data_IF_683637612447
#
_entry.id   IF_683637612447
#
_cell.length_a   1.000
_cell.length_b   1.000
_cell.length_c   1.000
_cell.angle_alpha   90.00
_cell.angle_beta   90.00
_cell.angle_gamma   90.00
#
_symmetry.space_group_name_H-M   'P 1'
#
loop_
_entity.id
_entity.type
_entity.pdbx_description
1 polymer ?
#
# COMPACT_ATOMS: atom_id res chain seq x y z
N UNK A 1 31.50 51.85 -45.71
CA UNK A 1 30.73 51.37 -46.70
C UNK A 1 30.29 49.65 -46.27
N UNK A 2 29.34 49.28 -45.88
CA UNK A 2 28.26 48.01 -45.96
C UNK A 2 29.08 46.68 -45.46
N UNK A 3 28.65 45.88 -44.56
CA UNK A 3 27.72 44.92 -44.34
C UNK A 3 28.19 44.08 -45.04
N UNK A 4 28.04 42.34 -43.72
CA UNK A 4 27.61 41.22 -43.37
C UNK A 4 28.47 40.49 -43.81
N UNK A 5 28.30 39.29 -43.76
CA UNK A 5 27.67 38.52 -42.81
C UNK A 5 27.97 37.43 -41.43
N UNK A 6 27.42 37.23 -40.27
CA UNK A 6 27.11 36.15 -39.38
C UNK A 6 27.63 34.76 -40.39
N UNK A 7 28.27 34.08 -39.24
CA UNK A 7 28.43 32.75 -38.79
C UNK A 7 28.72 32.49 -37.86
N UNK A 8 27.39 31.52 -36.77
CA UNK A 8 27.10 31.22 -36.05
C UNK A 8 28.32 30.31 -34.71
N UNK A 9 28.16 30.63 -33.56
CA UNK A 9 29.40 29.69 -32.73
C UNK A 9 28.09 28.90 -31.98
N UNK A 10 28.68 27.84 -31.99
CA UNK A 10 27.62 26.17 -31.35
C UNK A 10 28.60 26.70 -30.07
N UNK A 11 27.82 26.67 -28.81
CA UNK A 11 27.88 26.13 -27.57
C UNK A 11 28.05 25.10 -27.38
N UNK A 12 29.16 24.31 -27.40
CA UNK A 12 29.40 22.81 -26.87
C UNK A 12 29.59 22.17 -25.93
N UNK A 13 28.35 22.91 -24.82
CA UNK A 13 28.42 22.37 -23.32
C UNK A 13 28.96 21.00 -23.18
N UNK A 14 29.82 21.03 -23.15
CA UNK A 14 30.30 19.16 -22.68
C UNK A 14 29.91 19.15 -20.92
N UNK A 15 28.75 19.24 -20.75
CA UNK A 15 28.60 18.64 -19.14
C UNK A 15 29.48 17.27 -18.63
N UNK A 16 30.71 17.54 -18.50
CA UNK A 16 31.14 16.54 -17.46
C UNK A 16 30.39 15.80 -16.34
N UNK A 17 29.19 14.73 -16.39
CA UNK A 17 29.21 14.29 -14.95
C UNK A 17 30.06 13.47 -14.74
N UNK A 18 30.51 14.14 -13.58
CA UNK A 18 31.13 13.67 -12.64
C UNK A 18 30.50 12.32 -11.44
N UNK A 19 30.93 11.08 -12.30
CA UNK A 19 29.94 9.84 -11.93
C UNK A 19 30.87 9.72 -10.54
N UNK A 20 30.25 9.72 -9.32
CA UNK A 20 31.16 9.79 -8.00
C UNK A 20 30.98 8.18 -7.63
N UNK A 21 31.71 7.55 -7.81
CA UNK A 21 32.17 6.42 -7.74
C UNK A 21 31.98 5.99 -6.21
N UNK A 22 31.44 5.78 -5.85
CA UNK A 22 31.73 4.96 -4.04
C UNK A 22 32.23 4.32 -4.39
N UNK A 23 33.62 4.04 -4.04
CA UNK A 23 34.61 2.94 -3.27
C UNK A 23 33.86 2.53 -1.51
N UNK A 24 33.50 1.44 -1.85
CA UNK A 24 33.39 0.86 -0.26
C UNK A 24 34.68 0.48 0.30
N UNK A 25 35.70 1.26 0.77
CA UNK A 25 36.92 0.89 1.38
C UNK A 25 36.82 1.62 2.40
N UNK A 26 37.05 1.32 4.16
CA UNK A 26 37.48 1.95 4.65
C UNK A 26 36.25 2.37 6.15
N UNK A 27 36.28 1.37 6.73
CA UNK A 27 36.67 1.83 8.67
C UNK A 27 35.02 1.82 8.97
N UNK A 28 34.70 0.73 9.85
CA UNK A 28 33.57 0.78 10.76
C UNK A 28 34.14 2.05 12.05
N UNK A 29 34.14 3.04 11.27
CA UNK A 29 33.96 3.74 12.71
C UNK A 29 32.46 4.16 12.80
N UNK A 30 32.44 3.37 14.82
CA UNK A 30 31.39 3.44 15.38
C UNK A 30 30.37 4.78 15.31
N UNK A 31 29.18 4.63 14.49
CA UNK A 31 28.29 5.48 14.47
C UNK A 31 27.46 6.23 15.40
N UNK A 32 28.50 6.68 16.33
CA UNK A 32 28.05 6.86 17.78
C UNK A 32 26.90 6.73 18.34
N UNK A 33 26.23 6.21 18.98
CA UNK A 33 24.51 6.06 19.88
C UNK A 33 24.78 7.70 20.08
N UNK A 34 24.15 8.19 19.80
CA UNK A 34 23.34 9.55 20.09
C UNK A 34 22.86 9.51 21.68
N UNK A 35 23.45 8.88 22.65
CA UNK A 35 22.71 9.02 23.91
C UNK A 35 21.97 10.42 24.08
N UNK A 36 21.13 10.25 24.43
CA UNK A 36 19.69 11.54 23.95
C UNK A 36 19.71 11.56 25.89
N UNK A 37 20.75 11.06 26.93
CA UNK A 37 20.62 11.56 28.23
C UNK A 37 20.74 12.52 29.17
N UNK A 38 21.35 13.43 28.26
CA UNK A 38 21.37 14.83 28.40
C UNK A 38 20.11 16.04 28.15
N UNK A 39 19.41 16.17 29.62
CA UNK A 39 18.38 17.15 29.32
C UNK A 39 18.66 18.94 29.02
N UNK A 40 20.18 19.00 28.44
CA UNK A 40 20.72 19.87 27.98
C UNK A 40 19.37 20.56 27.14
N UNK A 41 19.10 21.45 27.44
CA UNK A 41 17.90 22.19 26.76
C UNK A 41 18.56 23.18 25.53
N UNK A 42 18.98 21.95 24.43
CA UNK A 42 18.82 22.72 22.82
C UNK A 42 18.21 23.47 22.54
N UNK A 43 18.63 25.04 22.68
CA UNK A 43 17.12 25.33 22.99
C UNK A 43 16.16 25.76 21.42
N UNK A 44 14.88 26.00 21.19
CA UNK A 44 13.79 25.30 20.54
C UNK A 44 14.74 26.59 19.00
N UNK A 45 14.78 25.88 17.97
CA UNK A 45 15.38 27.14 17.06
C UNK A 45 14.18 28.14 16.66
N UNK A 46 14.44 29.36 16.26
CA UNK A 46 13.85 30.37 15.47
C UNK A 46 12.59 30.43 14.73
N UNK A 47 11.61 30.31 15.31
CA UNK A 47 10.36 30.10 14.55
C UNK A 47 10.62 30.65 12.85
N UNK A 48 11.25 31.33 12.49
CA UNK A 48 11.66 31.30 11.08
C UNK A 48 12.32 30.18 10.95
N UNK A 49 13.71 29.58 11.38
CA UNK A 49 14.44 28.57 10.88
C UNK A 49 13.51 27.21 10.83
N UNK A 50 12.25 27.16 11.86
CA UNK A 50 11.47 26.02 11.69
C UNK A 50 10.77 25.92 10.54
N UNK A 51 10.13 27.39 10.35
CA UNK A 51 9.62 27.40 9.07
C UNK A 51 9.74 26.77 8.02
N UNK A 52 10.89 27.29 7.93
CA UNK A 52 11.93 27.08 6.59
C UNK A 52 12.09 25.36 6.20
N UNK A 53 12.46 24.65 7.48
CA UNK A 53 12.65 23.50 7.45
C UNK A 53 11.37 22.60 7.24
N UNK A 54 10.35 23.51 7.60
CA UNK A 54 8.89 22.92 7.74
C UNK A 54 8.28 22.90 5.99
N UNK A 55 9.01 24.10 5.20
CA UNK A 55 8.82 24.41 3.76
C UNK A 55 9.33 23.49 3.24
N UNK A 56 10.72 23.38 3.19
CA UNK A 56 11.49 22.56 2.74
C UNK A 56 11.37 20.81 3.10
N UNK A 57 10.59 20.67 4.63
CA UNK A 57 10.09 19.21 4.90
C UNK A 57 8.80 18.61 4.46
N UNK A 58 7.93 19.42 4.41
CA UNK A 58 6.75 19.18 4.96
C UNK A 58 6.00 20.10 3.62
N UNK A 59 6.14 20.91 2.70
CA UNK A 59 5.00 21.24 1.73
C UNK A 59 5.38 20.36 0.87
N UNK A 60 5.10 19.59 0.58
CA UNK A 60 4.25 18.43 -0.59
C UNK A 60 2.80 19.23 -0.81
N UNK A 61 2.71 20.25 -1.48
CA UNK A 61 1.02 20.41 -2.47
C UNK A 61 1.03 19.01 -2.83
N UNK A 62 -0.19 18.29 -2.31
CA UNK A 62 -1.01 17.49 -2.76
C UNK A 62 -0.14 16.03 -2.73
N UNK A 63 1.36 16.06 -2.26
CA UNK A 63 2.04 15.07 -2.56
C UNK A 63 1.91 13.53 -1.78
N UNK A 64 2.16 12.15 -2.33
CA UNK A 64 2.15 11.04 -1.80
C UNK A 64 3.88 10.81 -1.36
N UNK A 65 4.32 10.31 -0.06
CA UNK A 65 5.52 9.93 -0.22
C UNK A 65 5.63 8.64 -0.75
N UNK A 66 6.47 8.06 -1.81
CA UNK A 66 6.67 6.76 -1.71
C UNK A 66 8.02 6.26 -0.80
N UNK A 67 7.73 5.36 -0.18
CA UNK A 67 8.79 4.48 0.52
C UNK A 67 9.21 3.20 -0.24
N UNK A 68 10.84 3.00 -0.42
CA UNK A 68 10.78 1.54 -0.86
C UNK A 68 12.01 1.71 -2.06
N UNK A 69 13.01 0.73 -2.26
CA UNK A 69 13.52 0.62 -3.54
C UNK A 69 13.36 -0.25 -4.71
N UNK A 70 12.61 0.19 -5.53
CA UNK A 70 12.75 -0.95 -7.06
C UNK A 70 14.25 -1.14 -7.27
N UNK A 71 14.65 -1.99 -7.06
CA UNK A 71 15.85 -3.08 -7.79
C UNK A 71 15.27 -3.00 -8.92
N UNK A 72 14.95 -2.31 -9.96
CA UNK A 72 14.68 -3.06 -11.52
C UNK A 72 16.13 -3.57 -11.52
N UNK A 73 16.38 -5.13 -11.79
CA UNK A 73 17.47 -5.62 -12.27
C UNK A 73 16.76 -5.36 -13.92
N UNK A 74 17.39 -4.65 -14.61
CA UNK A 74 17.46 -4.43 -16.03
C UNK A 74 18.36 -5.24 -16.42
N UNK A 75 18.06 -6.68 -16.26
CA UNK A 75 18.94 -7.55 -16.70
C UNK A 75 18.83 -7.30 -18.39
N UNK A 76 19.66 -7.55 -19.04
CA UNK A 76 19.84 -7.44 -20.69
C UNK A 76 18.45 -8.69 -20.95
N UNK A 77 18.68 -9.69 -20.57
CA UNK A 77 17.04 -10.76 -20.53
C UNK A 77 15.45 -9.79 -20.50
N UNK A 78 15.29 -8.80 -19.94
CA UNK A 78 14.15 -8.01 -20.12
C UNK A 78 13.88 -7.46 -21.85
N UNK A 79 14.91 -7.12 -22.54
CA UNK A 79 14.90 -7.30 -23.67
C UNK A 79 14.79 -8.12 -24.71
N UNK A 80 14.37 -9.82 -24.38
CA UNK A 80 14.28 -10.24 -25.17
C UNK A 80 12.81 -11.15 -24.57
N UNK A 81 12.39 -10.72 -23.52
CA UNK A 81 11.19 -11.01 -23.12
C UNK A 81 10.04 -9.95 -23.46
N UNK A 82 10.04 -9.57 -24.59
CA UNK A 82 9.06 -8.69 -25.06
C UNK A 82 7.87 -9.50 -26.16
N UNK A 83 6.72 -9.80 -24.35
CA UNK A 83 5.35 -10.17 -24.48
C UNK A 83 4.68 -10.25 -23.00
N UNK A 84 5.29 -9.83 -22.21
CA UNK A 84 4.27 -9.59 -21.33
C UNK A 84 4.90 -8.48 -20.15
N UNK A 85 4.17 -6.97 -21.10
CA UNK A 85 5.08 -6.19 -20.47
C UNK A 85 3.95 -5.75 -19.26
N UNK A 86 4.78 -5.94 -18.30
CA UNK A 86 4.57 -5.47 -16.96
C UNK A 86 4.21 -3.97 -16.96
N UNK A 87 2.64 -2.99 -16.80
CA UNK A 87 2.05 -1.96 -17.29
C UNK A 87 2.88 -0.86 -15.78
N UNK A 88 3.86 -1.94 -15.10
CA UNK A 88 4.32 -0.79 -13.80
C UNK A 88 4.97 0.27 -14.29
N UNK A 89 5.97 -0.23 -15.67
CA UNK A 89 7.07 0.58 -16.04
C UNK A 89 6.84 2.38 -16.25
N UNK A 90 5.50 2.37 -16.55
CA UNK A 90 4.75 3.96 -16.82
C UNK A 90 4.58 5.22 -15.47
N UNK A 91 3.91 3.63 -14.67
CA UNK A 91 3.95 4.99 -12.98
C UNK A 91 4.91 4.93 -12.24
N UNK A 92 6.57 4.30 -12.75
CA UNK A 92 7.84 3.74 -12.07
C UNK A 92 7.94 5.51 -12.29
N UNK A 93 8.19 5.87 -14.02
CA UNK A 93 8.86 7.25 -14.02
C UNK A 93 8.00 8.39 -13.32
N UNK A 94 6.85 8.18 -12.97
CA UNK A 94 6.07 9.22 -12.32
C UNK A 94 6.95 9.40 -10.82
N UNK A 95 6.93 8.16 -10.35
CA UNK A 95 7.26 8.03 -8.80
C UNK A 95 9.01 8.72 -8.39
N UNK A 96 9.49 8.66 -9.56
CA UNK A 96 11.26 9.47 -9.14
C UNK A 96 11.31 10.94 -9.22
N UNK A 97 10.13 11.64 -9.60
CA UNK A 97 9.63 12.63 -9.04
C UNK A 97 9.53 13.58 -7.80
N UNK A 98 8.97 12.44 -7.25
CA UNK A 98 9.56 12.63 -5.39
C UNK A 98 10.43 12.89 -4.86
N UNK A 99 10.68 14.64 -4.41
CA UNK A 99 11.71 15.13 -3.88
C UNK A 99 12.07 14.13 -2.62
N UNK A 100 13.10 13.62 -2.00
CA UNK A 100 13.79 12.90 -1.34
C UNK A 100 13.37 14.13 -0.22
N UNK A 101 12.60 13.57 0.94
CA UNK A 101 12.55 14.53 2.16
C UNK A 101 13.96 13.86 3.09
N UNK A 102 14.50 15.18 2.97
CA UNK A 102 15.54 14.73 4.59
C UNK A 102 14.93 14.60 5.95
N UNK A 103 14.16 13.44 5.62
CA UNK A 103 13.44 13.19 7.07
C UNK A 103 14.66 13.45 8.43
N UNK A 104 15.53 13.23 7.85
CA UNK A 104 16.92 13.26 8.87
C UNK A 104 16.81 14.82 9.85
N UNK A 105 16.33 15.90 8.96
CA UNK A 105 16.33 17.24 9.39
C UNK A 105 15.54 17.53 10.21
N UNK A 106 14.15 16.56 10.21
CA UNK A 106 13.12 16.52 11.63
C UNK A 106 13.60 16.06 12.58
N UNK A 107 14.55 14.91 12.62
CA UNK A 107 15.24 14.03 13.53
C UNK A 107 16.15 14.62 14.48
N UNK A 108 16.63 15.99 14.08
CA UNK A 108 18.01 16.37 14.64
C UNK A 108 17.89 17.38 15.86
N UNK A 109 16.30 17.74 16.03
CA UNK A 109 15.55 18.58 17.23
C UNK A 109 14.64 17.53 18.16
N UNK A 110 14.42 17.41 19.06
CA UNK A 110 13.28 17.01 19.66
C UNK A 110 12.53 17.79 19.39
N UNK A 111 12.25 19.41 19.96
CA UNK A 111 11.05 20.04 19.83
C UNK A 111 10.39 20.19 18.30
N UNK A 112 11.64 20.55 17.35
CA UNK A 112 11.26 20.67 15.59
C UNK A 112 10.00 19.33 15.53
N UNK A 113 10.98 18.12 15.76
CA UNK A 113 10.37 16.47 15.82
C UNK A 113 8.88 16.38 16.38
N UNK A 114 8.55 16.63 17.60
CA UNK A 114 7.29 17.03 18.53
C UNK A 114 6.18 17.98 17.40
N UNK A 115 6.53 18.99 17.04
CA UNK A 115 5.57 19.75 16.57
C UNK A 115 5.54 19.44 15.01
N UNK A 116 6.90 18.87 14.14
CA UNK A 116 6.56 18.21 12.63
C UNK A 116 5.65 17.21 12.74
N UNK A 117 5.75 16.36 13.32
CA UNK A 117 5.28 14.81 13.47
C UNK A 117 4.31 14.57 13.03
N UNK A 118 3.13 15.51 14.03
CA UNK A 118 1.67 15.21 13.15
C UNK A 118 1.41 16.00 12.34
N UNK A 119 2.00 16.80 11.80
CA UNK A 119 1.65 17.31 9.99
C UNK A 119 2.79 16.27 9.21
N UNK A 120 4.27 15.65 9.21
CA UNK A 120 4.73 14.71 8.44
C UNK A 120 3.92 13.78 8.07
N UNK A 121 3.40 12.98 9.30
CA UNK A 121 2.47 11.42 9.74
C UNK A 121 1.17 11.35 9.43
N UNK A 122 0.49 12.43 8.80
CA UNK A 122 -0.74 12.84 7.95
C UNK A 122 -0.67 12.97 6.69
N UNK A 123 0.33 12.71 6.16
CA UNK A 123 0.67 12.18 5.08
C UNK A 123 0.11 11.06 4.59
N UNK A 124 -0.08 11.16 2.70
CA UNK A 124 -0.13 9.90 2.61
C UNK A 124 1.23 8.88 2.02
N UNK A 125 1.29 8.10 2.83
CA UNK A 125 2.56 7.09 2.79
C UNK A 125 2.15 6.08 1.13
N UNK A 126 3.14 5.80 0.21
CA UNK A 126 2.98 4.54 -0.73
C UNK A 126 4.35 3.83 -0.02
N UNK A 127 3.98 2.39 -0.29
CA UNK A 127 4.94 1.48 0.12
C UNK A 127 4.91 0.51 -0.82
N UNK A 128 6.29 0.21 -1.54
CA UNK A 128 6.62 -0.51 -2.80
C UNK A 128 6.51 -1.80 -2.23
N UNK A 129 6.88 -1.92 -0.83
CA UNK A 129 6.59 -3.26 -0.36
C UNK A 129 6.19 -3.51 0.72
N UNK A 130 5.72 -4.69 1.65
CA UNK A 130 5.13 -4.64 3.06
C UNK A 130 6.14 -4.90 3.90
N UNK A 131 7.37 -5.55 3.73
CA UNK A 131 8.33 -5.45 4.16
C UNK A 131 9.12 -4.28 4.80
N UNK A 132 9.37 -3.28 3.98
CA UNK A 132 8.76 -2.08 4.05
C UNK A 132 8.41 -1.07 4.32
N UNK A 133 7.26 -1.39 4.77
CA UNK A 133 6.06 -0.43 5.87
C UNK A 133 6.59 -1.42 7.31
N UNK A 134 7.10 -2.45 7.13
CA UNK A 134 7.13 -3.29 8.44
C UNK A 134 8.76 -2.50 8.63
N UNK A 135 9.61 -2.84 8.41
CA UNK A 135 10.52 -1.81 8.78
C UNK A 135 10.65 -0.18 8.95
N UNK A 136 9.63 0.61 8.27
CA UNK A 136 9.31 1.43 8.40
C UNK A 136 8.66 1.48 9.82
N UNK A 137 7.76 1.03 10.39
CA UNK A 137 7.22 1.14 11.37
C UNK A 137 7.52 0.62 12.62
N UNK A 138 9.04 -0.44 12.42
CA UNK A 138 9.69 -0.58 13.79
C UNK A 138 10.36 0.47 13.89
N UNK A 139 10.41 1.29 13.38
CA UNK A 139 11.13 2.78 13.54
C UNK A 139 10.83 3.43 13.67
N UNK A 140 9.45 4.47 14.30
CA UNK A 140 8.30 4.77 14.77
C UNK A 140 8.22 4.44 15.97
N UNK A 141 7.97 5.65 16.94
CA UNK A 141 7.52 5.56 18.24
C UNK A 141 6.23 4.84 18.44
N UNK A 142 5.47 4.18 19.08
CA UNK A 142 3.79 4.59 18.90
C UNK A 142 3.19 5.14 18.66
N UNK A 143 3.26 6.60 19.59
CA UNK A 143 2.85 8.10 19.74
C UNK A 143 2.94 8.61 17.96
N UNK A 144 4.03 8.25 17.73
CA UNK A 144 4.04 8.59 16.34
C UNK A 144 3.23 8.02 15.24
N UNK A 145 3.01 6.63 15.33
CA UNK A 145 2.02 5.83 14.54
C UNK A 145 0.87 6.12 15.00
N UNK A 146 0.62 6.60 15.90
CA UNK A 146 -0.78 7.48 16.15
C UNK A 146 -1.30 8.64 15.23
N UNK A 147 -0.58 9.03 14.56
CA UNK A 147 -0.57 10.05 13.19
C UNK A 147 -0.84 9.79 12.06
N UNK A 148 -0.53 8.77 11.74
CA UNK A 148 -0.53 8.32 10.53
C UNK A 148 -2.20 7.74 10.07
N UNK A 149 -2.40 8.66 8.55
CA UNK A 149 -3.53 8.64 8.54
C UNK A 149 -3.95 7.87 7.25
N UNK A 150 -2.75 7.66 6.38
CA UNK A 150 -3.44 7.08 4.78
C UNK A 150 -1.84 6.23 4.53
N UNK A 151 -2.04 5.07 4.51
CA UNK A 151 -0.95 3.83 4.06
C UNK A 151 -1.78 2.88 2.73
N UNK A 152 -0.70 3.31 1.58
CA UNK A 152 -0.90 2.75 0.65
C UNK A 152 0.15 1.41 0.18
N UNK A 153 -0.53 0.69 0.31
CA UNK A 153 0.59 -0.55 -0.78
C UNK A 153 0.39 -0.95 -2.51
N UNK A 154 1.85 -0.37 -2.95
CA UNK A 154 1.54 0.23 -4.42
C UNK A 154 1.66 -1.55 -4.96
N UNK A 155 2.61 -2.61 -4.33
CA UNK A 155 2.50 -3.85 -4.86
C UNK A 155 2.25 -4.85 -4.49
N UNK A 156 1.79 -5.75 -5.29
CA UNK A 156 1.17 -6.95 -4.72
C UNK A 156 2.13 -7.59 -3.68
N UNK A 157 1.12 -7.98 -2.40
CA UNK A 157 1.55 -9.04 -1.58
C UNK A 157 1.78 -10.36 -2.21
N UNK A 158 2.88 -10.69 -3.06
CA UNK A 158 3.35 -11.91 -3.18
C UNK A 158 3.55 -12.93 -2.02
N UNK A 159 2.78 -13.99 -2.24
CA UNK A 159 3.24 -15.37 -1.55
C UNK A 159 4.37 -15.04 -0.17
N UNK A 160 5.65 -14.56 -0.69
CA UNK A 160 6.81 -14.76 0.47
C UNK A 160 7.00 -13.59 1.05
N UNK A 161 6.09 -12.28 0.72
CA UNK A 161 5.71 -11.02 1.40
C UNK A 161 5.12 -11.55 2.03
N UNK A 162 3.72 -12.15 1.87
CA UNK A 162 2.99 -12.27 2.64
C UNK A 162 2.56 -12.77 3.83
N UNK A 163 3.79 -13.23 4.29
CA UNK A 163 4.20 -13.74 5.78
C UNK A 163 4.62 -12.51 6.63
N UNK A 164 4.71 -11.47 5.96
CA UNK A 164 5.00 -10.16 6.56
C UNK A 164 3.75 -9.44 6.90
N UNK A 165 3.15 -9.72 6.27
CA UNK A 165 1.46 -8.88 6.13
C UNK A 165 0.89 -8.21 7.98
N UNK A 166 0.94 -9.72 8.92
CA UNK A 166 0.31 -9.80 10.21
C UNK A 166 1.01 -8.93 10.93
N UNK A 167 2.22 -9.19 10.73
CA UNK A 167 3.45 -8.86 12.01
C UNK A 167 3.52 -7.15 11.08
N UNK A 168 3.39 -6.43 10.48
CA UNK A 168 3.30 -5.37 9.45
C UNK A 168 1.92 -4.42 10.34
N UNK A 169 0.50 -5.13 10.10
CA UNK A 169 -0.41 -4.68 10.20
C UNK A 169 -0.26 -4.63 12.05
N UNK A 170 -0.16 -5.57 12.70
CA UNK A 170 -0.33 -5.64 14.28
C UNK A 170 0.95 -4.53 14.80
N UNK A 171 1.52 -3.96 14.22
CA UNK A 171 2.34 -2.72 14.12
C UNK A 171 1.62 -1.50 14.52
N UNK A 172 0.64 -1.36 13.54
CA UNK A 172 0.00 -0.17 12.82
C UNK A 172 -1.18 -0.32 14.13
N UNK A 173 -1.47 -1.08 15.26
CA UNK A 173 -2.17 -1.24 16.43
C UNK A 173 -2.12 0.26 17.10
N UNK A 174 -0.93 1.11 17.30
CA UNK A 174 -0.97 2.12 17.78
C UNK A 174 -1.66 3.38 16.68
N UNK A 175 -2.22 2.93 15.47
CA UNK A 175 -2.34 3.87 14.33
C UNK A 175 -3.98 4.54 14.73
N UNK A 176 -4.50 4.96 15.42
CA UNK A 176 -5.70 5.21 15.41
C UNK A 176 -6.67 6.14 14.55
N UNK A 177 -5.79 7.20 14.25
CA UNK A 177 -5.78 8.09 13.17
C UNK A 177 -6.23 7.22 11.61
N UNK A 178 -5.87 5.84 11.56
CA UNK A 178 -6.27 5.70 10.20
C UNK A 178 -7.45 5.76 9.78
N UNK A 179 -7.12 6.35 8.54
CA UNK A 179 -8.69 6.81 7.39
C UNK A 179 -8.70 5.98 6.23
N UNK A 180 -7.67 5.72 5.71
CA UNK A 180 -7.03 5.15 4.93
C UNK A 180 -5.72 3.61 4.96
N UNK A 181 -6.17 3.00 4.44
CA UNK A 181 -5.46 1.65 4.62
C UNK A 181 -5.58 0.84 2.71
N UNK A 182 -4.90 1.08 2.01
CA UNK A 182 -4.86 -0.21 0.54
C UNK A 182 -4.11 -1.25 0.65
N UNK A 183 -4.57 -2.36 0.57
CA UNK A 183 -3.97 -3.78 0.18
C UNK A 183 -4.33 -4.43 -1.19
N UNK A 184 -3.48 -3.65 -2.31
CA UNK A 184 -4.39 -3.61 -3.27
C UNK A 184 -4.62 -5.54 -4.11
N UNK A 185 -3.65 -6.84 -3.59
CA UNK A 185 -4.18 -7.65 -3.59
C UNK A 185 -3.41 -8.65 -3.20
N UNK A 186 -3.79 -9.42 -2.42
CA UNK A 186 -3.52 -10.83 -1.19
C UNK A 186 -3.16 -11.93 -2.29
N UNK A 187 -2.18 -11.68 -2.94
CA UNK A 187 -1.86 -12.65 -4.53
C UNK A 187 -0.95 -13.47 -3.65
N UNK A 188 -1.40 -15.22 -4.06
CA UNK A 188 -0.29 -16.31 -3.56
C UNK A 188 -0.14 -16.61 -2.53
N UNK A 189 -0.87 -16.52 -1.28
CA UNK A 189 -0.62 -16.18 -0.16
C UNK A 189 -0.47 -18.16 0.33
N UNK A 190 0.68 -18.15 0.49
CA UNK A 190 0.99 -20.12 0.89
C UNK A 190 -0.18 -20.70 1.21
N UNK A 191 -0.99 -21.72 0.71
CA UNK A 191 -2.08 -22.35 1.10
C UNK A 191 -1.45 -22.82 2.16
N UNK A 192 -2.78 -22.28 3.69
CA UNK A 192 -3.50 -23.52 4.43
C UNK A 192 -4.33 -24.68 3.32
N UNK A 193 -4.79 -25.58 3.88
CA UNK A 193 -5.52 -26.41 3.07
C UNK A 193 -7.08 -25.92 2.04
N UNK A 194 -6.84 -24.32 2.42
CA UNK A 194 -8.58 -23.57 2.53
C UNK A 194 -7.62 -22.45 1.38
N UNK A 195 -7.08 -21.75 0.68
CA UNK A 195 -7.03 -20.77 -0.05
C UNK A 195 -8.29 -20.47 -0.55
N UNK A 196 -8.45 -18.90 -1.33
CA UNK A 196 -9.53 -18.34 -1.76
C UNK A 196 -9.69 -19.36 -2.89
N UNK A 197 -9.02 -19.68 -3.71
CA UNK A 197 -9.24 -20.21 -4.94
C UNK A 197 -9.48 -21.67 -4.77
N UNK A 198 -9.49 -22.62 -3.47
CA UNK A 198 -9.97 -23.84 -3.20
C UNK A 198 -11.54 -23.71 -2.24
N UNK A 199 -11.67 -22.54 -1.76
CA UNK A 199 -13.31 -22.70 -0.60
C UNK A 199 -13.98 -22.25 -1.26
N UNK A 200 -14.41 -22.12 -2.44
CA UNK A 200 -15.24 -21.93 -3.15
C UNK A 200 -16.04 -22.94 -3.36
N UNK A 201 -15.36 -24.22 -2.73
CA UNK A 201 -16.19 -25.24 -2.77
C UNK A 201 -16.01 -26.63 -3.52
N UNK A 202 -15.63 -27.92 -3.36
CA UNK A 202 -15.92 -28.77 -4.26
C UNK A 202 -17.59 -28.55 -4.86
N UNK A 203 -17.27 -28.95 -6.23
CA UNK A 203 -18.68 -29.12 -7.37
C UNK A 203 -19.90 -28.92 -6.49
N UNK A 204 -21.36 -28.88 -7.32
CA UNK A 204 -21.56 -28.18 -8.76
C UNK A 204 -21.04 -26.80 -8.96
N UNK A 205 -20.02 -26.19 -8.45
CA UNK A 205 -19.57 -24.79 -9.26
C UNK A 205 -20.79 -23.69 -9.50
N UNK A 206 -21.89 -23.36 -8.63
CA UNK A 206 -22.86 -22.55 -9.03
C UNK A 206 -23.63 -23.31 -9.98
N UNK A 207 -23.92 -24.28 -10.51
CA UNK A 207 -25.21 -24.58 -11.46
C UNK A 207 -26.19 -24.38 -11.18
N UNK A 208 -26.45 -24.36 -10.00
CA UNK A 208 -28.26 -24.11 -9.59
C UNK A 208 -27.66 -22.98 -8.35
N UNK A 209 -26.90 -22.13 -8.20
CA UNK A 209 -26.38 -20.86 -7.97
C UNK A 209 -26.77 -19.39 -8.51
N UNK A 210 -27.67 -18.75 -7.68
CA UNK A 210 -28.08 -17.71 -8.36
C UNK A 210 -27.09 -16.34 -8.17
N UNK A 211 -26.79 -15.20 -8.47
CA UNK A 211 -25.81 -14.53 -9.15
C UNK A 211 -25.67 -14.02 -7.42
N UNK A 212 -26.44 -13.85 -7.12
CA UNK A 212 -26.78 -13.14 -5.21
C UNK A 212 -25.72 -14.14 -4.41
N UNK A 213 -25.97 -15.36 -4.47
CA UNK A 213 -25.56 -16.46 -3.88
C UNK A 213 -23.85 -16.53 -4.07
N UNK A 214 -23.74 -16.34 -5.35
CA UNK A 214 -22.11 -15.92 -5.73
C UNK A 214 -21.52 -15.08 -4.94
N UNK A 215 -22.15 -13.85 -5.34
CA UNK A 215 -21.53 -12.75 -4.94
C UNK A 215 -21.44 -12.82 -3.55
N UNK A 216 -22.33 -13.22 -2.64
CA UNK A 216 -22.21 -13.30 -1.18
C UNK A 216 -21.20 -14.22 -0.71
N UNK A 217 -20.96 -15.29 -1.69
CA UNK A 217 -19.74 -16.45 -1.44
C UNK A 217 -18.60 -16.28 -1.56
N UNK A 218 -18.66 -15.54 -2.55
CA UNK A 218 -16.68 -14.53 -2.70
C UNK A 218 -16.74 -14.03 -1.75
N UNK A 219 -17.53 -12.64 -1.64
CA UNK A 219 -17.66 -11.77 0.00
C UNK A 219 -16.94 -12.44 1.07
N UNK A 220 -18.23 -13.21 1.47
CA UNK A 220 -17.41 -14.48 2.28
C UNK A 220 -16.17 -14.82 2.66
N UNK A 221 -15.76 -14.76 1.50
CA UNK A 221 -14.22 -15.69 0.87
C UNK A 221 -13.28 -14.47 1.12
N UNK A 222 -13.39 -13.85 0.60
CA UNK A 222 -12.62 -12.21 0.40
C UNK A 222 -12.56 -11.61 1.92
N UNK A 223 -13.44 -11.98 2.38
CA UNK A 223 -13.52 -11.45 4.10
C UNK A 223 -12.58 -12.16 5.21
N UNK A 224 -12.84 -14.32 4.87
CA UNK A 224 -11.78 -14.84 5.68
C UNK A 224 -10.48 -14.51 5.20
N UNK A 225 -10.04 -14.41 4.21
CA UNK A 225 -8.79 -14.01 3.60
C UNK A 225 -8.25 -12.59 4.34
N UNK A 226 -9.04 -11.67 4.57
CA UNK A 226 -9.00 -10.28 5.05
C UNK A 226 -8.44 -10.65 6.77
N UNK A 227 -9.43 -11.50 7.53
CA UNK A 227 -9.50 -11.60 8.77
C UNK A 227 -8.45 -12.18 9.13
N UNK A 228 -8.08 -13.11 8.53
CA UNK A 228 -6.52 -14.46 8.59
C UNK A 228 -5.22 -13.50 8.48
N UNK A 229 -5.19 -12.52 7.98
CA UNK A 229 -4.00 -12.17 7.36
C UNK A 229 -4.28 -10.47 8.26
N UNK A 230 -5.08 -10.05 8.61
CA UNK A 230 -5.65 -8.51 8.92
C UNK A 230 -6.14 -8.25 10.51
N UNK A 231 -6.12 -9.74 11.46
CA UNK A 231 -7.07 -10.01 12.35
C UNK A 231 -6.15 -9.16 13.71
N UNK A 232 -5.17 -9.11 13.84
CA UNK A 232 -4.66 -8.48 14.85
C UNK A 232 -4.93 -6.46 14.73
N UNK A 233 -4.91 -6.33 13.81
CA UNK A 233 -5.47 -4.92 13.34
C UNK A 233 -7.13 -5.29 13.27
N UNK A 234 -7.72 -5.74 12.68
CA UNK A 234 -9.27 -5.69 12.86
C UNK A 234 -9.94 -6.08 13.99
N UNK A 235 -9.54 -6.74 15.38
CA UNK A 235 -9.53 -7.41 16.46
C UNK A 235 -9.46 -5.67 17.26
N UNK A 236 -8.82 -5.17 17.03
CA UNK A 236 -8.58 -3.64 17.80
C UNK A 236 -9.55 -2.85 17.49
N UNK A 237 -9.81 -2.99 16.26
CA UNK A 237 -10.37 -1.97 15.31
C UNK A 237 -11.65 -1.64 15.64
N UNK A 238 -12.13 -3.18 15.82
CA UNK A 238 -13.60 -3.43 16.03
C UNK A 238 -14.19 -3.37 17.87
N UNK A 239 -13.18 -3.70 18.39
CA UNK A 239 -13.20 -3.72 19.83
C UNK A 239 -12.75 -2.50 20.55
N UNK A 240 -12.35 -1.29 19.70
CA UNK A 240 -12.09 0.08 20.54
C UNK A 240 -13.85 0.53 20.57
N UNK A 241 -13.91 0.95 22.26
CA UNK A 241 -15.16 1.75 21.95
C UNK A 241 -15.31 3.26 22.30
N UNK A 242 -13.77 3.77 21.94
CA UNK A 242 -13.74 5.69 22.15
C UNK A 242 -14.29 6.00 20.83
N UNK A 243 -13.54 5.35 19.22
CA UNK A 243 -14.56 5.31 17.95
C UNK A 243 -16.35 5.58 18.33
N UNK A 244 -16.73 6.55 18.57
CA UNK A 244 -17.96 6.72 18.52
C UNK A 244 -18.61 6.54 17.24
N UNK A 245 -19.18 5.78 16.97
CA UNK A 245 -20.22 5.62 15.75
C UNK A 245 -20.44 7.18 15.41
N UNK A 246 -20.10 7.21 14.00
CA UNK A 246 -20.27 8.55 13.56
C UNK A 246 -21.72 8.86 13.63
N UNK A 247 -22.50 10.00 13.51
CA UNK A 247 -23.25 10.44 13.79
C UNK A 247 -24.17 10.00 12.62
N UNK A 248 -23.93 9.55 11.79
CA UNK A 248 -24.69 9.00 10.09
C UNK A 248 -25.36 7.43 10.18
N UNK A 249 -24.78 6.97 11.56
CA UNK A 249 -25.85 5.64 11.47
C UNK A 249 -24.57 4.80 10.37
N UNK A 250 -24.20 4.99 10.13
CA UNK A 250 -23.10 3.91 9.53
C UNK A 250 -22.45 2.91 10.63
N UNK A 251 -22.75 1.96 10.51
CA UNK A 251 -22.27 0.32 11.13
C UNK A 251 -20.82 0.52 11.28
N UNK A 252 -19.75 -0.01 12.36
CA UNK A 252 -18.74 0.50 12.43
C UNK A 252 -17.63 -0.26 11.95
N UNK A 253 -18.49 -1.88 10.98
CA UNK A 253 -18.02 -2.79 9.67
C UNK A 253 -18.16 -1.78 8.73
N UNK A 254 -18.85 -1.20 7.75
CA UNK A 254 -19.09 -0.22 7.01
C UNK A 254 -17.74 0.68 6.98
N UNK A 255 -17.26 0.98 8.45
CA UNK A 255 -16.36 2.64 8.54
C UNK A 255 -15.21 1.56 8.11
N UNK A 256 -15.23 0.50 9.03
CA UNK A 256 -13.60 -0.63 8.75
C UNK A 256 -13.76 -0.53 7.32
N UNK A 257 -14.90 -0.74 6.00
CA UNK A 257 -14.17 -1.33 4.67
C UNK A 257 -14.42 -0.19 4.03
N UNK A 258 -14.58 1.17 4.51
CA UNK A 258 -14.44 2.42 3.57
C UNK A 258 -12.88 2.71 4.01
N UNK A 259 -12.38 2.36 5.20
CA UNK A 259 -11.00 2.35 5.92
C UNK A 259 -9.59 1.74 5.13
N UNK A 260 -10.13 0.33 5.50
CA UNK A 260 -9.31 -0.81 4.60
C UNK A 260 -9.73 -1.25 2.79
N UNK A 261 -9.11 -0.96 2.37
CA UNK A 261 -9.43 -0.68 0.75
C UNK A 261 -8.52 -2.04 0.40
N UNK A 262 -9.01 -3.49 0.85
CA UNK A 262 -8.41 -4.52 0.43
C UNK A 262 -9.47 -5.67 -0.74
N UNK A 263 -8.90 -5.54 -1.96
CA UNK A 263 -9.57 -6.32 -2.84
C UNK A 263 -10.40 -5.13 -4.11
N UNK A 264 -9.98 -3.96 -3.41
CA UNK A 264 -11.03 -3.18 -4.22
C UNK A 264 -10.67 -3.17 -6.00
N UNK A 265 -10.03 -3.37 -5.60
CA UNK A 265 -9.56 -3.30 -7.68
C UNK A 265 -10.43 -4.92 -8.11
N UNK A 266 -10.43 -5.52 -7.26
CA UNK A 266 -11.38 -7.16 -7.80
C UNK A 266 -13.16 -5.82 -7.29
N UNK A 267 -13.42 -5.68 -6.20
CA UNK A 267 -14.35 -5.25 -6.46
C UNK A 267 -15.19 -3.89 -7.55
N UNK A 268 -14.27 -3.23 -7.72
CA UNK A 268 -14.10 -2.25 -8.92
C UNK A 268 -14.27 -2.99 -10.18
N UNK A 269 -13.76 -3.64 -10.96
CA UNK A 269 -13.78 -4.47 -12.01
C UNK A 269 -14.65 -5.31 -12.51
N UNK A 270 -14.76 -6.01 -11.31
CA UNK A 270 -15.63 -7.54 -10.98
C UNK A 270 -14.75 -8.52 -11.52
N UNK A 271 -16.02 -10.05 -11.75
CA UNK A 271 -15.78 -11.01 -12.75
C UNK A 271 -15.16 -10.62 -14.32
N UNK A 272 -13.63 -10.87 -14.47
CA UNK A 272 -13.24 -10.85 -15.89
C UNK A 272 -13.42 -12.26 -16.49
N UNK A 273 -13.94 -12.07 -17.53
CA UNK A 273 -13.20 -13.70 -18.19
C UNK A 273 -11.78 -13.82 -18.46
N UNK A 274 -10.98 -14.65 -18.46
CA UNK A 274 -9.44 -14.92 -18.54
C UNK A 274 -9.73 -15.31 -19.74
N UNK A 275 -9.09 -14.74 -20.72
CA UNK A 275 -8.16 -15.14 -21.87
C UNK A 275 -7.67 -16.43 -21.77
N UNK A 276 -6.84 -17.00 -20.98
CA UNK A 276 -5.91 -18.02 -20.80
C UNK A 276 -6.10 -19.05 -21.49
N UNK A 277 -4.97 -19.48 -22.56
CA UNK A 277 -5.09 -20.46 -23.62
C UNK A 277 -4.28 -21.55 -22.43
N UNK A 278 -4.71 -22.66 -22.20
CA UNK A 278 -4.48 -23.93 -21.32
C UNK A 278 -5.11 -24.01 -20.38
N UNK A 279 -4.14 -25.29 -19.16
CA UNK A 279 -4.89 -25.38 -17.69
C UNK A 279 -5.97 -24.67 -17.13
N UNK A 280 -6.03 -23.75 -17.07
CA UNK A 280 -6.95 -22.47 -16.43
C UNK A 280 -7.97 -22.41 -17.75
N UNK A 281 -8.63 -23.02 -18.86
CA UNK A 281 -10.01 -22.65 -19.28
C UNK A 281 -11.01 -22.82 -17.96
N UNK A 282 -10.96 -22.92 -16.92
CA UNK A 282 -11.72 -22.96 -16.04
C UNK A 282 -12.00 -22.23 -14.95
N UNK A 283 -11.49 -20.96 -14.90
CA UNK A 283 -11.26 -19.97 -14.00
C UNK A 283 -12.11 -18.55 -14.58
N UNK A 284 -12.54 -17.43 -13.70
CA UNK A 284 -12.47 -15.96 -14.25
C UNK A 284 -11.63 -15.59 -13.26
N UNK A 285 -11.26 -14.08 -13.62
CA UNK A 285 -10.04 -13.39 -13.20
C UNK A 285 -10.76 -12.34 -11.92
N UNK A 286 -10.86 -12.19 -10.74
CA UNK A 286 -10.80 -11.48 -9.67
C UNK A 286 -10.05 -10.14 -9.29
N UNK A 287 -10.11 -9.46 -9.94
CA UNK A 287 -9.31 -8.60 -9.19
C UNK A 287 -7.61 -8.85 -10.07
N UNK A 288 -6.80 -9.84 -9.18
CA UNK A 288 -5.39 -10.15 -9.53
C UNK A 288 -5.69 -11.71 -9.27
N UNK A 289 -6.69 -12.23 -8.76
CA UNK A 289 -7.03 -13.79 -8.15
C UNK A 289 -7.89 -14.37 -9.26
N UNK A 290 -7.48 -15.74 -9.21
CA UNK A 290 -8.07 -16.75 -10.24
C UNK A 290 -8.84 -17.58 -9.05
N UNK A 291 -10.63 -17.27 -9.39
CA UNK A 291 -11.65 -18.07 -8.91
C UNK A 291 -11.88 -18.77 -9.75
N UNK A 292 -12.65 -20.67 -9.50
CA UNK A 292 -12.73 -21.50 -10.83
C UNK A 292 -14.04 -20.57 -11.29
N UNK A 293 -14.16 -20.95 -12.24
CA UNK A 293 -15.62 -20.44 -13.63
C UNK A 293 -16.51 -20.67 -12.78
N UNK A 294 -17.51 -19.89 -12.25
CA UNK A 294 -19.34 -20.47 -12.14
C UNK A 294 -20.00 -20.57 -13.10
N UNK A 295 -21.31 -20.59 -13.23
CA UNK A 295 -22.40 -21.43 -14.06
C UNK A 295 -22.54 -19.65 -15.18
N UNK A 296 -22.48 -20.20 -16.88
CA UNK A 296 -22.66 -19.41 -17.55
C UNK A 296 -23.48 -18.03 -17.26
N UNK A 297 -24.44 -18.16 -16.53
CA UNK A 297 -25.78 -17.27 -15.90
C UNK A 297 -24.90 -16.13 -14.75
N UNK A 298 -24.00 -16.86 -14.28
CA UNK A 298 -22.90 -15.57 -12.98
C UNK A 298 -21.76 -14.73 -14.31
N UNK A 299 -21.58 -15.04 -15.12
CA UNK A 299 -20.53 -14.86 -16.01
C UNK A 299 -21.30 -14.23 -16.92
N UNK A 300 -22.32 -14.37 -16.96
CA UNK A 300 -22.95 -13.29 -18.54
C UNK A 300 -23.76 -11.95 -17.42
N UNK A 301 -23.84 -12.45 -16.04
CA UNK A 301 -24.46 -11.46 -15.42
C UNK A 301 -24.19 -9.56 -15.17
N UNK A 302 -24.38 -8.62 -15.32
CA UNK A 302 -23.86 -7.44 -15.53
C UNK A 302 -23.21 -7.34 -14.21
N UNK A 303 -21.91 -6.55 -14.24
CA UNK A 303 -21.23 -6.28 -13.14
C UNK A 303 -21.88 -4.76 -12.95
N UNK A 304 -22.70 -4.63 -11.73
CA UNK A 304 -23.65 -3.39 -11.48
C UNK A 304 -22.89 -2.93 -9.75
N UNK A 305 -23.16 -1.49 -9.91
CA UNK A 305 -23.28 -1.33 -8.44
C UNK A 305 -23.70 -1.93 -7.64
N UNK A 306 -24.55 -2.18 -7.67
CA UNK A 306 -25.61 -3.51 -6.55
C UNK A 306 -24.90 -4.17 -5.98
N UNK A 307 -24.29 -5.10 -7.08
CA UNK A 307 -23.90 -6.45 -7.13
C UNK A 307 -22.15 -6.17 -6.18
N UNK A 308 -21.47 -4.55 -6.65
CA UNK A 308 -20.47 -4.35 -5.69
C UNK A 308 -20.76 -4.51 -4.10
N UNK A 309 -21.57 -3.55 -4.05
CA UNK A 309 -22.19 -3.38 -2.62
C UNK A 309 -22.78 -4.53 -1.80
N UNK A 310 -23.41 -5.47 -2.74
CA UNK A 310 -23.64 -6.76 -1.65
C UNK A 310 -22.63 -7.53 -1.62
N UNK A 311 -21.47 -7.74 -2.30
CA UNK A 311 -20.32 -8.48 -2.01
C UNK A 311 -19.43 -7.69 -1.17
N UNK A 312 -19.34 -6.29 -1.18
CA UNK A 312 -19.20 -5.43 0.51
C UNK A 312 -19.68 -5.64 1.62
N UNK A 313 -21.31 -6.18 1.50
CA UNK A 313 -21.80 -6.01 3.20
C UNK A 313 -21.64 -7.14 3.14
N UNK A 314 -21.56 -8.48 2.24
CA UNK A 314 -21.31 -9.79 2.78
C UNK A 314 -19.90 -9.60 3.28
N UNK A 315 -19.02 -9.28 2.81
CA UNK A 315 -17.58 -8.99 3.54
C UNK A 315 -17.66 -8.72 4.73
N UNK A 316 -18.53 -7.88 4.96
CA UNK A 316 -18.64 -7.18 6.17
C UNK A 316 -19.35 -7.70 7.46
N UNK A 317 -20.46 -8.72 7.14
CA UNK A 317 -20.93 -9.39 7.58
C UNK A 317 -20.32 -10.85 8.35
N UNK A 318 -19.32 -11.26 7.64
CA UNK A 318 -18.41 -11.95 7.77
C UNK A 318 -17.23 -12.05 8.85
N UNK A 319 -16.74 -10.50 8.38
CA UNK A 319 -15.81 -9.98 9.45
C UNK A 319 -16.40 -9.95 10.77
N UNK A 320 -17.41 -9.21 10.54
CA UNK A 320 -18.21 -9.25 12.27
C UNK A 320 -18.72 -10.65 13.01
N UNK A 321 -18.88 -11.52 11.89
CA UNK A 321 -18.94 -13.10 12.76
C UNK A 321 -17.57 -13.36 13.22
N UNK A 322 -16.94 -13.45 12.53
CA UNK A 322 -15.48 -13.65 12.66
C UNK A 322 -14.59 -13.39 13.94
N UNK A 323 -15.22 -11.93 14.16
CA UNK A 323 -15.06 -11.18 15.17
C UNK A 323 -15.45 -11.92 16.77
N UNK A 324 -16.32 -12.13 16.27
CA UNK A 324 -17.65 -12.27 17.42
C UNK A 324 -17.16 -13.79 17.97
N UNK A 325 -17.19 -14.76 16.91
CA UNK A 325 -16.43 -16.26 17.35
C UNK A 325 -15.09 -16.46 18.46
N UNK A 326 -13.97 -15.54 18.24
CA UNK A 326 -12.67 -15.31 18.08
C UNK A 326 -12.68 -14.56 19.60
#
# INVERSE_FOLDING_TARGET
MACSRLTSFACVGKRRRTIVDYREDGDDDEVGQWNNDDDGEWGKPPAEIRNLIYEECLDQKGGSYCIGKIKLRLGRMQAAANGLVWHGGQNLKKIRVQRSINIGLLQTNKAIHTEAAPLLYRHPFKFLAVHTLQLFLLRLKPATISHLQHIDLEYQTVATVGRYLPVALALLSPAANIRFLRVPSIEGFPHGPTGFDRRLGPVPWGVDMTVADWDTLVGRNMAKEVYTYMFPFLAKFLRNPERKEDQAGSSRVSQLLSTIRVFEEALLDGPQATGCSGLHMNCIKMGRGHVIRPSSAIVNAPWTPARREAMREAMGQEIQRLVEVD
#
